data_IF_047684822514
#
_entry.id   IF_047684822514
#
_cell.length_a   1.000
_cell.length_b   1.000
_cell.length_c   1.000
_cell.angle_alpha   90.00
_cell.angle_beta   90.00
_cell.angle_gamma   90.00
#
_symmetry.space_group_name_H-M   'P 1'
#
loop_
_entity.id
_entity.type
_entity.pdbx_description
1 polymer ?
#
# COMPACT_ATOMS: atom_id res chain seq x y z
N UNK A 1 12.65 -10.59 5.73
CA UNK A 1 11.71 -9.54 6.20
C UNK A 1 11.81 -8.61 4.66
N UNK A 2 10.80 -7.86 4.06
CA UNK A 2 10.95 -6.96 2.90
C UNK A 2 12.34 -6.08 3.24
N UNK A 3 13.18 -6.28 1.63
CA UNK A 3 14.29 -5.83 1.23
C UNK A 3 13.94 -4.10 0.76
N UNK A 4 14.79 -2.87 1.50
CA UNK A 4 14.66 -1.58 1.18
C UNK A 4 13.94 -1.22 -0.65
N UNK A 5 14.39 -2.67 -1.34
CA UNK A 5 14.22 -2.37 -2.73
C UNK A 5 12.73 -3.70 -3.45
N UNK A 6 12.68 -4.09 -2.52
CA UNK A 6 11.37 -5.32 -2.81
C UNK A 6 10.11 -5.13 -1.86
N UNK A 7 8.69 -5.38 -2.69
CA UNK A 7 8.20 -5.18 -1.89
C UNK A 7 7.12 -6.69 -2.36
N UNK A 8 6.70 -7.02 -0.96
CA UNK A 8 5.57 -8.00 -1.29
C UNK A 8 4.45 -7.86 -1.90
N UNK A 9 4.09 -8.67 -3.22
CA UNK A 9 2.66 -8.21 -3.87
C UNK A 9 1.64 -9.96 -3.53
N UNK A 10 0.67 -9.54 -3.96
CA UNK A 10 -0.56 -10.44 -4.42
C UNK A 10 -1.78 -10.06 -5.34
N UNK A 11 -1.76 -10.46 -6.16
CA UNK A 11 -3.14 -10.62 -7.09
C UNK A 11 -4.48 -11.18 -6.60
N UNK A 12 -5.46 -10.98 -6.15
CA UNK A 12 -6.73 -11.43 -5.55
C UNK A 12 -7.81 -10.76 -6.21
N UNK A 13 -8.93 -11.73 -5.84
CA UNK A 13 -10.69 -10.92 -6.52
C UNK A 13 -11.20 -10.08 -5.46
N UNK A 14 -11.96 -8.75 -5.60
CA UNK A 14 -12.02 -7.50 -5.29
C UNK A 14 -13.22 -8.11 -4.16
N UNK A 15 -13.79 -9.40 -4.54
CA UNK A 15 -14.52 -10.28 -3.46
C UNK A 15 -13.87 -11.04 -2.59
N UNK A 16 -12.69 -10.94 -2.84
CA UNK A 16 -12.31 -11.96 -1.54
C UNK A 16 -12.31 -11.67 -0.05
N UNK A 17 -12.41 -12.60 0.70
CA UNK A 17 -13.11 -12.30 2.08
C UNK A 17 -12.02 -11.80 2.96
N UNK A 18 -12.25 -10.56 4.00
CA UNK A 18 -11.43 -10.01 4.48
C UNK A 18 -9.97 -11.06 5.45
N UNK A 19 -11.38 -11.94 6.42
CA UNK A 19 -10.10 -13.00 7.14
C UNK A 19 -9.00 -13.66 6.57
N UNK A 20 -9.53 -14.20 5.05
CA UNK A 20 -8.30 -14.37 4.78
C UNK A 20 -7.01 -13.80 4.18
N UNK A 21 -7.25 -12.09 3.48
CA UNK A 21 -6.25 -11.55 3.73
C UNK A 21 -5.61 -10.94 4.70
N UNK A 22 -6.24 -10.82 6.05
CA UNK A 22 -5.52 -10.68 7.31
C UNK A 22 -5.18 -12.24 7.59
N UNK A 23 -5.39 -12.85 7.64
CA UNK A 23 -4.24 -14.35 7.46
C UNK A 23 -2.89 -14.11 6.79
N UNK A 24 -3.12 -13.59 5.29
CA UNK A 24 -1.82 -13.45 4.74
C UNK A 24 -1.03 -12.39 5.33
N UNK A 25 -1.56 -11.21 5.73
CA UNK A 25 -0.68 -10.52 6.56
C UNK A 25 0.09 -10.61 7.72
N UNK A 26 -0.74 -11.78 8.66
CA UNK A 26 -0.48 -12.52 9.47
C UNK A 26 0.66 -13.06 9.90
N UNK A 27 0.29 -14.38 9.03
CA UNK A 27 0.95 -15.39 8.89
C UNK A 27 1.99 -15.52 7.76
N UNK A 28 1.37 -15.19 6.32
CA UNK A 28 2.50 -15.51 5.54
C UNK A 28 3.56 -14.28 5.28
N UNK A 29 2.84 -12.91 5.87
CA UNK A 29 3.83 -11.35 5.13
C UNK A 29 4.50 -11.31 6.72
N UNK A 30 4.01 -12.21 8.15
CA UNK A 30 4.25 -11.75 9.41
C UNK A 30 4.10 -10.80 10.15
N UNK A 31 3.57 -9.93 9.78
CA UNK A 31 2.79 -8.76 9.97
C UNK A 31 2.01 -9.10 11.36
N UNK A 32 2.43 -8.48 12.28
CA UNK A 32 1.96 -8.15 13.60
C UNK A 32 0.84 -7.09 13.67
N UNK A 33 -0.74 -7.78 14.02
CA UNK A 33 -1.93 -6.90 14.07
C UNK A 33 -1.78 -5.08 14.60
N UNK A 34 -2.24 -4.48 13.43
CA UNK A 34 -1.93 -3.20 14.23
C UNK A 34 -2.63 -2.88 15.27
N UNK A 35 -2.22 -1.87 15.92
CA UNK A 35 -2.92 -1.21 17.21
C UNK A 35 -3.85 -0.06 16.52
N UNK A 36 -3.39 0.22 15.29
CA UNK A 36 -3.90 1.47 14.71
C UNK A 36 -4.07 1.36 13.00
N UNK A 37 -5.05 1.47 12.08
CA UNK A 37 -5.18 1.76 11.00
C UNK A 37 -5.02 3.10 10.26
N UNK A 38 -4.23 3.57 9.47
CA UNK A 38 -4.07 4.44 8.82
C UNK A 38 -4.68 5.04 7.18
N UNK A 39 -5.72 4.87 6.95
CA UNK A 39 -5.71 4.76 5.57
C UNK A 39 -5.47 6.08 5.10
N UNK A 40 -4.69 6.41 4.25
CA UNK A 40 -4.64 7.91 3.47
C UNK A 40 -5.12 7.57 2.17
N UNK A 41 -5.97 8.60 1.63
CA UNK A 41 -6.70 8.81 0.22
C UNK A 41 -6.76 10.10 -0.03
N UNK A 42 -7.36 10.19 -1.57
CA UNK A 42 -7.18 11.54 -2.18
C UNK A 42 -7.26 11.54 -3.78
N UNK A 43 -6.85 12.61 -4.09
CA UNK A 43 -7.09 12.69 -5.81
C UNK A 43 -5.84 12.10 -6.12
N UNK A 44 -6.26 11.80 -7.74
CA UNK A 44 -5.55 10.77 -8.70
C UNK A 44 -4.30 11.85 -9.21
N UNK A 45 -4.78 12.75 -9.25
CA UNK A 45 -3.75 14.02 -10.22
C UNK A 45 -2.87 14.35 -9.11
N UNK A 46 -1.48 14.49 -9.73
CA UNK A 46 -0.26 14.98 -9.21
C UNK A 46 -0.81 16.13 -8.99
N UNK A 47 0.04 16.92 -7.24
CA UNK A 47 -0.07 18.13 -6.82
C UNK A 47 1.45 18.55 -6.25
N UNK A 48 1.45 19.46 -6.37
CA UNK A 48 2.37 20.28 -5.18
C UNK A 48 2.25 20.74 -4.24
N UNK A 49 2.88 20.23 -2.85
CA UNK A 49 2.55 20.85 -1.25
C UNK A 49 3.38 21.99 -1.32
N UNK A 50 3.15 22.83 -0.71
CA UNK A 50 3.90 23.85 -0.30
C UNK A 50 5.38 23.08 0.57
N UNK A 51 6.42 23.92 0.59
CA UNK A 51 7.45 22.67 1.10
C UNK A 51 7.23 22.61 2.81
N UNK A 52 7.02 23.88 3.51
CA UNK A 52 6.53 23.74 5.19
C UNK A 52 5.45 22.50 5.47
N UNK A 53 4.69 23.00 4.56
CA UNK A 53 3.85 21.49 4.34
C UNK A 53 3.37 19.98 4.71
N UNK A 54 4.52 20.22 3.13
CA UNK A 54 5.32 18.74 2.58
C UNK A 54 6.25 18.39 4.04
N UNK A 55 6.48 19.59 4.64
CA UNK A 55 7.92 18.38 5.60
C UNK A 55 7.00 18.26 6.64
N UNK A 56 6.32 18.91 7.27
CA UNK A 56 4.91 18.53 8.75
C UNK A 56 4.38 17.44 8.10
N UNK A 57 3.73 17.63 7.41
CA UNK A 57 2.81 16.03 7.11
C UNK A 57 3.93 14.83 6.71
N UNK A 58 4.37 14.86 5.85
CA UNK A 58 5.95 13.71 6.33
C UNK A 58 6.28 13.34 7.53
N UNK A 59 6.88 13.76 8.24
CA UNK A 59 6.84 13.93 9.71
C UNK A 59 6.22 13.46 10.74
N UNK A 60 5.11 14.19 10.38
CA UNK A 60 3.65 13.92 11.42
C UNK A 60 2.86 12.28 10.87
N UNK A 61 2.95 11.73 9.77
CA UNK A 61 2.63 10.60 9.37
C UNK A 61 3.52 9.45 9.58
N UNK A 62 4.95 9.34 9.59
CA UNK A 62 5.69 8.73 9.95
C UNK A 62 6.08 8.80 11.43
N UNK A 63 5.55 9.64 12.17
CA UNK A 63 6.15 9.58 13.60
C UNK A 63 4.54 8.89 14.01
N UNK A 64 3.65 9.31 13.53
CA UNK A 64 2.13 8.45 14.30
C UNK A 64 2.23 7.18 14.06
N UNK A 65 2.70 6.67 12.89
CA UNK A 65 2.80 4.87 12.15
C UNK A 65 3.62 4.50 12.93
N UNK A 66 4.95 5.12 13.15
CA UNK A 66 5.85 4.69 14.00
C UNK A 66 5.64 3.86 15.53
N UNK A 67 5.41 5.05 16.28
CA UNK A 67 4.70 5.25 17.78
C UNK A 67 3.73 4.30 17.99
N UNK A 68 2.45 4.05 17.19
CA UNK A 68 1.99 3.16 17.23
C UNK A 68 1.63 1.68 16.50
N UNK A 69 2.80 1.67 15.74
CA UNK A 69 2.79 0.45 15.06
C UNK A 69 1.11 0.69 14.20
N UNK A 70 1.44 1.19 13.43
CA UNK A 70 -0.14 1.62 12.52
C UNK A 70 0.51 0.91 11.25
N UNK A 71 -0.66 -0.14 10.28
CA UNK A 71 -0.38 -0.20 9.13
C UNK A 71 -1.04 0.98 8.33
N UNK A 72 -0.06 1.29 7.00
CA UNK A 72 -0.99 2.39 5.95
C UNK A 72 -1.17 1.72 4.87
N UNK A 73 -2.77 1.97 4.68
CA UNK A 73 -3.57 1.97 3.79
C UNK A 73 -3.45 2.91 2.59
N UNK A 74 -3.02 2.87 1.36
CA UNK A 74 -2.83 3.73 0.40
C UNK A 74 -3.53 3.16 -0.90
N UNK A 75 -4.10 4.32 -2.46
CA UNK A 75 -4.28 3.40 -3.40
C UNK A 75 -2.65 2.70 -3.91
N UNK A 76 -1.92 2.94 -3.99
CA UNK A 76 -0.89 1.36 -4.50
C UNK A 76 -0.20 2.08 -5.55
N UNK A 77 -1.18 3.52 -6.45
CA UNK A 77 -0.45 4.01 -7.41
C UNK A 77 0.44 4.79 -6.68
N UNK A 78 1.53 5.25 -8.07
CA UNK A 78 2.67 6.60 -8.23
C UNK A 78 2.13 7.57 -8.43
N UNK A 79 0.64 8.21 -8.09
CA UNK A 79 -0.31 9.36 -8.08
C UNK A 79 -0.65 10.19 -6.99
N UNK A 80 -0.60 11.51 -7.36
CA UNK A 80 -1.93 12.37 -6.10
C UNK A 80 -1.19 12.13 -5.13
N UNK A 81 -1.45 11.68 -4.12
CA UNK A 81 -1.93 11.98 -2.71
C UNK A 81 -0.79 10.44 -2.17
N UNK A 82 -1.23 9.51 -2.92
CA UNK A 82 -0.26 8.18 -2.49
C UNK A 82 1.73 8.43 -2.71
N UNK A 83 1.75 9.34 -4.27
CA UNK A 83 2.64 9.80 -4.21
C UNK A 83 3.48 10.50 -3.06
N UNK A 84 2.83 11.96 -2.45
CA UNK A 84 3.20 12.36 -1.32
C UNK A 84 3.67 11.63 -0.20
N UNK A 85 2.80 10.58 -0.28
CA UNK A 85 3.12 9.35 1.01
C UNK A 85 3.85 8.57 0.81
N UNK A 86 4.16 7.89 -0.55
CA UNK A 86 5.48 7.40 -0.94
C UNK A 86 6.97 7.91 -0.68
N UNK A 87 6.38 9.47 -0.86
CA UNK A 87 7.80 10.87 -0.39
C UNK A 87 7.95 10.74 0.97
N UNK A 88 7.24 10.67 1.74
CA UNK A 88 7.04 10.71 3.19
C UNK A 88 7.93 9.08 3.64
N UNK A 89 7.56 8.15 3.14
CA UNK A 89 8.26 6.60 3.37
C UNK A 89 10.19 6.71 3.05
N UNK A 90 10.34 7.60 1.88
CA UNK A 90 11.74 7.42 1.65
C UNK A 90 12.45 7.97 2.71
N UNK A 91 11.91 9.08 3.49
CA UNK A 91 12.76 9.30 4.76
C UNK A 91 12.89 8.54 5.88
N UNK A 92 12.50 7.40 5.90
CA UNK A 92 12.21 5.94 6.58
C UNK A 92 13.96 5.34 6.36
N UNK A 93 14.26 4.87 4.68
CA UNK A 93 15.22 4.27 4.32
C UNK A 93 16.38 4.61 4.99
N UNK A 94 16.43 5.46 5.68
CA UNK A 94 17.70 5.87 6.01
C UNK A 94 17.85 6.08 7.33
N UNK A 95 17.13 5.75 8.35
CA UNK A 95 17.03 5.54 9.72
C UNK A 95 16.73 4.17 9.89
N UNK A 96 17.44 3.49 10.89
CA UNK A 96 17.99 1.99 11.09
C UNK A 96 16.72 1.23 12.46
N UNK A 97 15.47 2.31 12.35
CA UNK A 97 14.70 2.84 13.36
C UNK A 97 13.38 1.91 13.15
N UNK A 98 12.72 0.67 12.81
CA UNK A 98 11.31 0.20 12.73
C UNK A 98 11.09 0.59 11.39
N UNK A 99 10.51 -0.19 10.77
CA UNK A 99 10.01 -0.15 9.49
C UNK A 99 8.41 0.16 9.33
N UNK A 100 7.92 1.32 8.94
CA UNK A 100 6.55 1.39 8.89
C UNK A 100 6.39 0.37 8.23
N UNK A 101 4.63 -0.02 8.06
CA UNK A 101 4.18 -1.32 7.41
C UNK A 101 3.04 -0.48 6.31
N UNK A 102 3.66 -0.28 5.25
CA UNK A 102 2.91 0.41 3.97
C UNK A 102 2.40 -0.53 2.60
N UNK A 103 0.92 -0.29 2.70
CA UNK A 103 0.11 -1.30 2.11
C UNK A 103 -0.55 -0.80 0.81
N UNK A 104 -0.12 -1.08 -0.73
CA UNK A 104 -0.32 -0.50 -1.60
C UNK A 104 -1.77 -1.26 -1.87
N UNK A 105 -2.74 -0.49 -1.87
CA UNK A 105 -4.06 -1.61 -2.65
C UNK A 105 -4.67 -0.72 -3.58
N UNK A 106 -4.05 -1.52 -5.00
CA UNK A 106 -3.99 -1.01 -6.27
C UNK A 106 -5.55 -1.81 -7.03
N UNK A 107 -6.03 -1.50 -8.44
CA UNK A 107 -6.77 -2.05 -8.95
C UNK A 107 -5.82 -3.03 -10.18
N UNK A 108 -5.79 -4.19 -10.28
CA UNK A 108 -5.47 -4.83 -11.59
C UNK A 108 -5.13 -4.39 -12.82
N UNK A 109 -6.41 -4.33 -13.35
CA UNK A 109 -6.47 -3.59 -14.26
C UNK A 109 -6.07 -2.24 -15.06
N UNK A 110 -5.67 -1.68 -14.01
CA UNK A 110 -4.71 -0.19 -14.36
C UNK A 110 -3.25 0.26 -13.70
N UNK A 111 -2.98 -0.96 -13.77
CA UNK A 111 -1.25 -1.60 -13.14
C UNK A 111 -0.87 -1.53 -14.42
N UNK A 112 0.11 -0.56 -14.72
CA UNK A 112 0.73 -0.95 -16.08
C UNK A 112 1.69 -1.53 -16.08
N UNK A 113 2.11 -2.74 -17.32
CA UNK A 113 2.79 -3.47 -17.90
C UNK A 113 1.87 -5.14 -16.28
N UNK A 114 1.10 -4.97 -15.93
CA UNK A 114 0.65 -6.04 -15.03
C UNK A 114 0.52 -7.16 -15.55
N UNK A 115 0.88 -7.28 -16.86
CA UNK A 115 1.50 -9.53 -17.21
C UNK A 115 3.26 -9.59 -16.90
N UNK A 116 3.88 -8.53 -16.72
CA UNK A 116 5.18 -8.50 -16.13
C UNK A 116 5.02 -9.25 -14.25
N UNK A 117 4.10 -8.91 -13.26
CA UNK A 117 3.72 -9.53 -12.36
C UNK A 117 3.03 -11.02 -12.53
N UNK A 118 3.13 -11.75 -13.36
CA UNK A 118 2.07 -12.68 -13.24
C UNK A 118 3.22 -13.72 -12.80
N UNK A 119 3.11 -14.37 -11.77
CA UNK A 119 4.01 -15.91 -11.21
C UNK A 119 3.51 -16.18 -10.00
N UNK A 120 4.27 -17.38 -10.03
CA UNK A 120 4.13 -17.98 -8.64
C UNK A 120 5.11 -17.81 -7.19
N UNK A 121 5.76 -17.53 -6.75
CA UNK A 121 6.63 -17.67 -5.96
C UNK A 121 7.56 -17.43 -6.15
N UNK A 122 8.01 -16.30 -7.11
CA UNK A 122 9.13 -15.66 -7.88
C UNK A 122 9.34 -14.07 -7.47
N UNK A 123 10.42 -13.31 -7.72
CA UNK A 123 10.90 -12.50 -7.87
C UNK A 123 10.44 -11.97 -9.27
N UNK A 124 9.72 -10.68 -9.23
CA UNK A 124 9.90 -9.99 -10.71
C UNK A 124 10.39 -8.54 -10.81
N UNK A 125 10.98 -8.17 -11.28
CA UNK A 125 11.21 -6.94 -11.58
C UNK A 125 10.37 -6.22 -12.21
N UNK A 126 10.32 -4.70 -11.42
CA UNK A 126 9.04 -4.01 -11.63
C UNK A 126 9.84 -2.46 -12.09
N UNK A 127 9.55 -2.17 -13.21
CA UNK A 127 10.35 -0.46 -13.22
C UNK A 127 8.64 0.28 -13.17
N UNK A 128 8.86 1.12 -12.23
CA UNK A 128 7.98 2.57 -12.04
C UNK A 128 8.65 3.47 -12.75
N UNK A 129 8.02 3.55 -14.21
CA UNK A 129 8.22 4.82 -14.77
C UNK A 129 7.66 6.13 -14.40
N UNK A 130 8.58 7.08 -14.84
CA UNK A 130 7.66 8.38 -13.82
C UNK A 130 6.00 9.06 -14.70
N UNK A 131 6.27 8.76 -15.55
CA UNK A 131 5.46 9.44 -16.79
C UNK A 131 4.91 8.30 -17.71
N UNK A 132 4.15 7.36 -17.52
CA UNK A 132 2.58 6.67 -18.16
C UNK A 132 2.43 7.45 -19.33
N UNK A 133 2.67 7.41 -20.59
CA UNK A 133 2.17 7.98 -21.65
C UNK A 133 0.63 7.36 -21.51
N UNK A 134 -0.39 6.20 -20.79
CA UNK A 134 -0.86 5.59 -21.22
C UNK A 134 -1.98 5.74 -20.06
N UNK A 135 -3.33 5.66 -20.21
CA UNK A 135 -4.21 5.28 -19.14
C UNK A 135 -4.22 4.65 -17.57
N UNK A 136 -2.70 3.84 -18.13
CA UNK A 136 -2.32 3.06 -17.01
C UNK A 136 -1.37 3.64 -15.56
N UNK A 137 -1.43 3.26 -14.61
CA UNK A 137 -0.55 4.12 -13.32
C UNK A 137 0.30 2.94 -12.76
N UNK A 138 1.82 3.29 -12.92
CA UNK A 138 2.38 2.72 -12.05
C UNK A 138 2.40 2.16 -10.36
N UNK A 139 2.88 1.09 -9.95
CA UNK A 139 2.57 1.03 -8.95
C UNK A 139 3.62 1.91 -7.68
N UNK A 140 3.65 2.36 -6.79
CA UNK A 140 4.71 3.17 -6.27
C UNK A 140 5.64 2.51 -5.25
N UNK A 141 7.03 2.51 -5.68
CA UNK A 141 8.12 1.85 -5.31
C UNK A 141 8.57 2.00 -3.87
N UNK A 142 7.87 3.05 -3.06
CA UNK A 142 8.20 2.97 -1.82
C UNK A 142 6.93 2.52 -0.71
N UNK A 143 6.11 1.64 -0.99
CA UNK A 143 5.29 0.57 -0.98
C UNK A 143 6.28 -0.97 0.21
N UNK A 144 6.15 -1.41 0.81
CA UNK A 144 6.34 -2.37 1.33
C UNK A 144 5.67 -3.61 0.69
N UNK A 145 4.73 -3.49 0.69
CA UNK A 145 3.30 -4.92 0.74
C UNK A 145 2.41 -4.11 -0.66
N UNK A 146 1.73 -4.98 -1.45
CA UNK A 146 0.86 -4.86 -2.12
C UNK A 146 -0.64 -5.90 -1.95
N UNK A 147 -1.68 -4.92 -2.57
CA UNK A 147 -2.69 -6.09 -2.78
C UNK A 147 -3.13 -5.56 -4.36
N UNK A 148 -3.42 -6.48 -5.27
CA UNK A 148 -3.56 -6.18 -6.46
C UNK A 148 -5.04 -6.86 -6.86
N UNK A 149 -6.10 -5.73 -7.10
CA UNK A 149 -7.72 -6.06 -6.70
C UNK A 149 -7.83 -6.43 -7.85
N UNK A 150 -8.65 -7.04 -8.13
CA UNK A 150 -8.81 -8.17 -9.61
C UNK A 150 -10.42 -8.24 -9.75
N UNK A 151 -11.40 -7.42 -10.83
CA UNK A 151 -12.89 -7.79 -11.02
C UNK A 151 -13.00 -7.57 -12.99
N UNK A 152 -11.66 -8.79 -13.06
CA UNK A 152 -11.61 -9.10 -14.32
C UNK A 152 -11.68 -7.91 -15.57
N UNK A 153 -11.70 -6.60 -15.07
CA UNK A 153 -11.83 -6.01 -16.42
C UNK A 153 -10.84 -5.18 -16.30
N UNK A 154 -10.31 -4.44 -17.74
CA UNK A 154 -9.50 -3.85 -18.27
C UNK A 154 -9.03 -1.97 -17.86
N UNK A 155 -8.67 -1.66 -17.55
CA UNK A 155 -8.91 0.02 -17.26
C UNK A 155 -9.45 0.75 -16.19
N UNK A 156 -10.39 -0.12 -15.53
CA UNK A 156 -10.82 0.46 -14.63
C UNK A 156 -10.68 0.80 -12.87
N UNK A 157 -11.26 1.39 -12.67
CA UNK A 157 -10.73 1.94 -11.07
C UNK A 157 -12.13 1.03 -9.84
N UNK A 158 -12.39 1.28 -9.20
CA UNK A 158 -13.49 1.06 -7.93
C UNK A 158 -13.48 -0.74 -7.39
N UNK A 159 -12.64 -1.26 -7.90
CA UNK A 159 -12.51 -2.66 -7.47
C UNK A 159 -11.72 -2.76 -6.25
N UNK A 160 -10.89 -1.63 -6.07
CA UNK A 160 -9.83 -1.87 -4.65
C UNK A 160 -10.68 -0.91 -3.64
N UNK A 161 -11.51 -0.17 -3.79
CA UNK A 161 -12.53 0.05 -2.88
C UNK A 161 -13.60 -0.22 -2.32
N UNK A 162 -14.41 -1.18 -3.03
CA UNK A 162 -14.64 -2.20 -2.39
C UNK A 162 -13.91 -3.42 -1.00
N UNK A 163 -13.03 -3.87 -1.84
CA UNK A 163 -12.53 -4.73 -1.06
C UNK A 163 -11.96 -3.67 0.10
N UNK A 164 -11.14 -2.42 0.13
CA UNK A 164 -10.39 -2.14 1.07
C UNK A 164 -11.61 -1.54 2.13
N UNK A 165 -13.06 -0.96 1.49
CA UNK A 165 -13.72 -0.83 3.20
C UNK A 165 -14.30 -2.34 3.43
N UNK A 166 -14.32 -3.09 2.85
CA UNK A 166 -14.80 -4.86 3.97
C UNK A 166 -13.26 -4.96 4.25
N UNK A 167 -11.99 -4.86 3.99
CA UNK A 167 -11.02 -4.88 4.57
C UNK A 167 -10.82 -4.38 6.21
N UNK A 168 -11.14 -2.84 5.95
CA UNK A 168 -10.45 -1.73 7.03
C UNK A 168 -11.91 -2.54 8.20
N UNK A 169 -13.55 -2.41 8.06
CA UNK A 169 -14.30 -3.00 8.60
C UNK A 169 -13.97 -4.22 9.65
N UNK A 170 -13.11 -5.32 8.74
CA UNK A 170 -13.09 -6.32 9.28
C UNK A 170 -11.83 -5.93 10.14
N UNK A 171 -10.49 -5.81 10.16
CA UNK A 171 -9.65 -5.22 10.85
C UNK A 171 -10.12 -4.36 11.95
N UNK A 172 -10.64 -3.12 11.84
CA UNK A 172 -11.42 -2.52 13.10
C UNK A 172 -12.10 -3.16 13.90
N UNK A 173 -12.39 -4.24 13.41
CA UNK A 173 -13.46 -5.32 14.65
C UNK A 173 -12.51 -6.23 15.09
N UNK A 174 -11.18 -6.40 15.11
CA UNK A 174 -10.06 -7.48 15.46
C UNK A 174 -9.73 -6.82 16.96
N UNK A 175 -9.87 -7.64 17.88
CA UNK A 175 -9.78 -7.41 19.36
C UNK A 175 -8.45 -7.45 19.40
N UNK A 176 -8.07 -6.56 19.68
CA UNK A 176 -6.40 -5.93 20.45
C UNK A 176 -6.39 -6.93 21.58
N UNK A 177 -5.33 -7.79 21.74
CA UNK A 177 -4.98 -8.60 23.03
C UNK A 177 -4.01 -7.75 23.20
N UNK A 178 -4.31 -7.59 25.14
CA UNK A 178 -3.74 -7.19 25.69
C UNK A 178 -2.13 -7.71 26.03
N UNK A 179 -0.85 -7.61 25.50
CA UNK A 179 -0.06 -8.13 25.44
C UNK A 179 0.34 -8.25 27.00
N UNK A 180 0.40 -9.58 27.52
CA UNK A 180 0.60 -9.95 28.43
C UNK A 180 2.37 -9.68 28.82
#
# INVERSE_FOLDING_TARGET
>A
GPHPSKAQYVRLAYDTRPELILQLFTREWSLELPKLLITVQGGKANFELQPKLKKVLRKGLLKAAKTTGAWIFTGGTNTGVTRQVGDALLMERSQRSGRVVSIGIAPWGIVENNHELVGHNRDVPYHSISSPRSKFAVLNNRHAYFLLVDNGTGGRYGAEIILRRKLEKYISNQKLHPCN
#
